data_IF_299437638575
#
_entry.id   IF_299437638575
#
_cell.length_a   1.000
_cell.length_b   1.000
_cell.length_c   1.000
_cell.angle_alpha   90.00
_cell.angle_beta   90.00
_cell.angle_gamma   90.00
#
_symmetry.space_group_name_H-M   'P 1'
#
loop_
_entity.id
_entity.type
_entity.pdbx_description
1 polymer ?
#
# COMPACT_ATOMS: atom_id res chain seq x y z
N UNK A 1 6.78 6.63 9.60
CA UNK A 1 5.70 5.66 10.37
C UNK A 1 4.59 5.97 10.91
N UNK A 2 5.16 7.08 11.98
CA UNK A 2 3.47 7.11 12.82
C UNK A 2 2.60 8.02 11.97
N UNK A 3 2.82 8.67 10.66
CA UNK A 3 1.77 9.57 10.42
C UNK A 3 0.82 7.93 9.10
N UNK A 4 1.64 7.17 8.76
CA UNK A 4 0.45 5.78 8.22
C UNK A 4 -0.08 5.01 9.13
N UNK A 5 0.77 5.05 10.35
CA UNK A 5 -0.29 4.36 11.41
C UNK A 5 -1.54 5.14 12.21
N UNK A 6 -0.94 6.42 12.17
CA UNK A 6 -2.31 7.45 12.47
C UNK A 6 -3.14 7.81 11.26
N UNK A 7 -3.13 7.54 10.45
CA UNK A 7 -3.76 7.75 9.13
C UNK A 7 -5.13 6.24 8.93
N UNK A 8 -3.67 5.16 8.85
CA UNK A 8 -4.61 3.92 9.51
C UNK A 8 -5.55 3.85 10.38
N UNK A 9 -5.37 4.35 11.49
CA UNK A 9 -6.19 4.64 12.68
C UNK A 9 -7.41 5.06 12.56
N UNK A 10 -7.14 6.46 11.71
CA UNK A 10 -8.28 7.38 11.75
C UNK A 10 -9.44 6.79 10.69
N UNK A 11 -8.79 6.23 9.60
CA UNK A 11 -9.85 5.86 8.82
C UNK A 11 -10.33 4.38 9.34
N UNK A 12 -10.14 3.66 9.93
CA UNK A 12 -10.89 3.06 11.02
C UNK A 12 -11.97 3.44 11.63
N UNK A 13 -11.29 4.36 12.84
CA UNK A 13 -12.49 4.86 13.81
C UNK A 13 -13.34 5.70 13.08
N UNK A 14 -13.28 6.18 11.92
CA UNK A 14 -14.23 6.95 11.22
C UNK A 14 -15.16 6.01 10.14
N UNK A 15 -14.77 4.65 10.63
CA UNK A 15 -15.83 3.87 9.57
C UNK A 15 -15.35 4.56 7.77
N UNK A 16 -14.69 5.28 7.98
CA UNK A 16 -14.19 5.49 6.33
C UNK A 16 -14.04 4.32 5.27
N UNK A 17 -12.85 3.25 6.26
CA UNK A 17 -12.70 1.96 5.47
C UNK A 17 -12.83 0.87 6.69
N UNK A 18 -13.15 -0.33 6.01
CA UNK A 18 -13.45 -1.60 7.09
C UNK A 18 -12.42 -2.70 7.37
N UNK A 19 -11.15 -2.13 6.27
CA UNK A 19 -10.21 -3.22 6.79
C UNK A 19 -8.61 -2.26 6.27
N UNK A 20 -7.54 -2.41 6.78
CA UNK A 20 -6.31 -2.06 6.25
C UNK A 20 -5.57 -3.40 5.94
N UNK A 21 -5.14 -2.85 4.70
CA UNK A 21 -3.82 -3.79 4.24
C UNK A 21 -2.74 -2.97 4.18
N UNK A 22 -2.00 -3.99 4.71
CA UNK A 22 -0.43 -3.37 5.21
C UNK A 22 0.28 -4.53 5.05
N UNK A 23 1.83 -4.20 5.79
CA UNK A 23 2.85 -5.05 5.89
C UNK A 23 2.83 -4.92 7.20
N UNK A 24 3.14 -6.18 7.95
CA UNK A 24 3.39 -6.49 9.72
C UNK A 24 4.99 -7.32 9.73
N UNK A 25 4.85 -7.80 10.84
CA UNK A 25 6.44 -8.60 11.11
C UNK A 25 5.90 -9.99 10.78
N UNK A 26 6.75 -10.58 10.05
CA UNK A 26 6.58 -12.00 9.78
C UNK A 26 7.44 -12.69 10.41
N UNK A 27 8.04 -13.93 9.74
CA UNK A 27 8.85 -14.76 10.83
C UNK A 27 10.59 -14.47 10.05
N UNK A 28 11.44 -14.24 11.25
CA UNK A 28 12.73 -13.90 11.07
C UNK A 28 12.74 -12.48 10.61
N UNK A 29 13.50 -12.00 9.68
CA UNK A 29 13.54 -10.64 9.22
C UNK A 29 12.48 -10.25 8.05
N UNK A 30 11.63 -10.72 7.96
CA UNK A 30 10.87 -10.77 6.79
C UNK A 30 9.71 -10.29 7.05
N UNK A 31 9.02 -9.27 6.22
CA UNK A 31 7.77 -9.11 6.58
C UNK A 31 6.23 -9.93 5.97
N UNK A 32 5.30 -9.68 6.50
CA UNK A 32 3.85 -10.37 5.91
C UNK A 32 3.03 -9.21 5.37
N UNK A 33 1.88 -9.61 4.60
CA UNK A 33 0.69 -8.98 4.34
C UNK A 33 -0.29 -9.18 6.14
N UNK A 34 -0.73 -7.89 6.33
CA UNK A 34 -1.70 -7.97 7.29
C UNK A 34 -2.78 -7.59 7.41
N UNK A 35 -4.05 -7.82 7.66
CA UNK A 35 -5.17 -7.49 7.68
C UNK A 35 -5.81 -6.93 8.31
N UNK A 36 -5.96 -5.53 9.06
CA UNK A 36 -6.61 -4.84 10.32
C UNK A 36 -7.96 -4.39 10.15
N UNK A 37 -8.63 -4.66 10.96
CA UNK A 37 -10.10 -4.47 11.14
C UNK A 37 -10.45 -3.15 12.11
N UNK A 38 -9.14 -3.32 13.43
CA UNK A 38 -9.45 -2.71 14.30
C UNK A 38 -8.76 -1.50 14.72
N UNK A 39 -9.28 -0.04 14.79
CA UNK A 39 -7.97 0.62 14.82
C UNK A 39 -6.77 0.54 15.79
N UNK A 40 -6.80 -0.05 17.35
CA UNK A 40 -5.92 -0.81 18.30
C UNK A 40 -5.13 -1.06 17.51
N UNK A 41 -5.28 -2.08 16.35
CA UNK A 41 -4.27 -3.33 15.92
C UNK A 41 -3.16 -2.19 14.76
N UNK A 42 -3.50 -1.05 14.68
CA UNK A 42 -3.13 -0.41 13.64
C UNK A 42 -1.45 0.04 13.93
N UNK A 43 -0.96 -0.53 15.39
CA UNK A 43 0.48 -0.32 15.60
C UNK A 43 0.80 -1.64 14.81
N UNK A 44 0.42 -2.53 14.82
CA UNK A 44 0.86 -3.36 13.98
C UNK A 44 1.84 -3.06 12.24
N UNK A 45 1.59 -2.36 12.17
CA UNK A 45 1.99 -1.53 10.56
C UNK A 45 3.29 -1.59 10.30
N UNK A 46 3.84 -1.90 9.84
CA UNK A 46 5.44 -1.48 9.53
C UNK A 46 5.67 -1.37 8.16
N UNK A 47 6.90 -0.50 7.97
CA UNK A 47 7.25 -0.40 6.59
C UNK A 47 8.96 -0.07 6.27
N UNK A 48 9.47 -0.88 5.88
CA UNK A 48 11.19 -0.78 5.45
C UNK A 48 11.55 -0.83 4.37
N UNK A 49 12.49 -1.39 4.12
CA UNK A 49 13.07 -2.02 2.74
C UNK A 49 12.75 -3.48 2.71
N UNK A 50 12.34 -4.04 3.76
CA UNK A 50 11.99 -5.46 3.90
C UNK A 50 10.31 -5.49 2.61
N UNK A 51 9.64 -4.70 2.66
CA UNK A 51 8.38 -4.57 2.31
C UNK A 51 8.25 -4.43 0.88
N UNK A 52 8.18 -6.12 0.34
CA UNK A 52 8.52 -6.02 -0.67
C UNK A 52 7.43 -6.60 -1.67
N UNK A 53 6.47 -7.23 -0.92
CA UNK A 53 5.36 -8.19 -1.41
C UNK A 53 4.30 -7.11 -2.26
N UNK A 54 3.65 -7.76 -3.14
CA UNK A 54 2.70 -7.04 -3.50
C UNK A 54 1.36 -6.89 -3.20
N UNK A 55 0.93 -6.10 -2.45
CA UNK A 55 -0.31 -6.15 -1.38
C UNK A 55 -1.15 -5.61 -2.30
N UNK A 56 -1.40 -5.66 -3.66
CA UNK A 56 -2.99 -5.33 -4.90
C UNK A 56 -3.19 -6.65 -4.71
N UNK A 57 -2.59 -7.63 -5.01
CA UNK A 57 -3.28 -9.28 -5.29
C UNK A 57 -4.50 -9.52 -4.25
N UNK A 58 -4.44 -8.72 -3.38
CA UNK A 58 -5.45 -9.05 -2.31
C UNK A 58 -6.76 -8.15 -2.11
N UNK A 59 -6.72 -6.82 -3.24
CA UNK A 59 -7.16 -5.87 -4.02
C UNK A 59 -9.01 -6.44 -4.55
N UNK A 60 -8.52 -7.96 -5.06
CA UNK A 60 -9.26 -8.76 -6.15
C UNK A 60 -9.95 -9.88 -5.33
N UNK A 61 -9.62 -9.79 -4.37
CA UNK A 61 -9.57 -11.04 -3.71
C UNK A 61 -11.07 -11.41 -2.78
N UNK A 62 -12.26 -12.37 -3.12
CA UNK A 62 -13.21 -12.25 -2.62
C UNK A 62 -13.47 -11.95 -1.16
N UNK A 63 -12.65 -12.75 -0.27
CA UNK A 63 -12.54 -12.56 1.18
C UNK A 63 -12.38 -10.88 1.51
N UNK A 64 -11.61 -10.56 0.99
CA UNK A 64 -11.25 -8.96 1.47
C UNK A 64 -12.73 -8.06 0.91
N UNK A 65 -12.61 -8.35 -0.18
CA UNK A 65 -14.40 -7.65 -0.42
C UNK A 65 -15.26 -7.53 0.58
N UNK A 66 -15.61 -8.76 0.84
CA UNK A 66 -16.12 -9.28 1.80
C UNK A 66 -16.19 -7.99 2.74
N UNK A 67 -15.21 -8.16 3.69
CA UNK A 67 -14.80 -7.04 4.53
C UNK A 67 -15.53 -5.63 4.47
N UNK A 68 -15.49 -5.43 3.31
CA UNK A 68 -16.00 -3.62 3.04
C UNK A 68 -14.80 -3.19 2.11
N UNK A 69 -15.06 -1.85 2.06
CA UNK A 69 -13.92 -1.13 1.73
C UNK A 69 -12.34 -1.07 2.48
N UNK A 70 -11.60 -1.25 1.56
CA UNK A 70 -9.98 -1.57 1.98
C UNK A 70 -9.32 -0.26 1.58
N UNK A 71 -8.43 0.05 2.67
CA UNK A 71 -7.32 1.05 2.57
C UNK A 71 -6.07 0.30 2.57
N UNK A 72 -5.37 0.94 1.95
CA UNK A 72 -4.13 0.04 0.80
C UNK A 72 -3.34 0.43 1.76
N UNK A 73 -1.48 -0.14 1.88
CA UNK A 73 -0.20 0.20 2.09
C UNK A 73 0.02 0.18 0.99
N UNK A 74 0.81 1.74 0.07
CA UNK A 74 0.99 1.05 -1.46
C UNK A 74 2.60 1.77 -2.14
N UNK A 75 3.51 0.86 -1.76
CA UNK A 75 5.30 1.12 -2.08
C UNK A 75 4.99 1.17 -3.48
N UNK A 76 6.01 1.54 -4.25
CA UNK A 76 5.98 1.87 -6.04
C UNK A 76 5.39 0.81 -6.47
N UNK A 77 5.61 -0.40 -6.15
CA UNK A 77 5.33 -1.30 -7.02
C UNK A 77 3.89 -1.84 -7.08
N UNK A 78 3.32 -1.37 -5.62
CA UNK A 78 2.10 -1.72 -5.34
C UNK A 78 1.23 -0.60 -5.98
N UNK A 79 1.52 0.61 -6.11
CA UNK A 79 0.84 1.75 -7.01
C UNK A 79 0.70 1.52 -8.11
N UNK A 80 1.39 0.70 -8.95
CA UNK A 80 1.73 0.52 -10.80
C UNK A 80 1.16 -0.74 -10.39
N UNK A 81 0.89 -1.46 -10.16
CA UNK A 81 -0.22 -3.05 -9.86
C UNK A 81 -1.62 -2.45 -10.06
N UNK A 82 -2.04 -1.38 -8.98
CA UNK A 82 -3.49 -0.79 -8.43
C UNK A 82 -3.19 0.04 -10.09
N UNK A 83 -2.34 0.91 -10.97
CA UNK A 83 -3.25 1.33 -12.20
C UNK A 83 -3.24 0.26 -13.12
N UNK A 84 -2.69 -1.02 -12.98
CA UNK A 84 -2.65 -2.02 -13.99
C UNK A 84 -3.85 -2.31 -14.02
N UNK A 85 -4.97 -3.07 -12.42
CA UNK A 85 -5.81 -3.07 -12.38
C UNK A 85 -7.32 -2.43 -12.70
N UNK A 86 -6.95 -1.15 -12.24
CA UNK A 86 -7.44 -0.23 -13.05
C UNK A 86 -7.99 -0.04 -14.67
N UNK A 87 -6.94 -0.29 -15.36
CA UNK A 87 -6.89 -0.42 -16.66
C UNK A 87 -7.55 -1.62 -17.23
N UNK A 88 -7.37 -3.07 -16.75
CA UNK A 88 -8.05 -3.58 -16.86
C UNK A 88 -9.75 -3.65 -16.04
N UNK A 89 -10.43 -2.99 -15.25
CA UNK A 89 -11.64 -2.06 -15.34
C UNK A 89 -12.00 -3.39 -13.48
N UNK A 90 -11.18 -3.36 -12.88
CA UNK A 90 -11.26 -4.42 -11.71
C UNK A 90 -10.94 -3.34 -10.68
N UNK A 91 -10.76 -2.65 -10.33
CA UNK A 91 -10.85 -1.12 -9.67
C UNK A 91 -11.31 -0.14 -10.00
N UNK A 92 -11.59 0.86 -8.92
CA UNK A 92 -12.28 2.11 -9.17
C UNK A 92 -12.41 2.98 -8.54
N UNK A 93 -11.81 4.23 -8.52
CA UNK A 93 -11.00 4.91 -7.25
C UNK A 93 -11.95 5.31 -6.09
N UNK A 94 -13.03 5.09 -6.27
CA UNK A 94 -14.42 4.49 -5.00
C UNK A 94 -14.08 3.60 -4.29
N UNK A 95 -13.15 2.33 -4.56
CA UNK A 95 -13.61 1.28 -4.18
C UNK A 95 -12.28 0.81 -3.40
N UNK A 96 -11.40 1.96 -2.57
CA UNK A 96 -10.29 2.02 -1.63
C UNK A 96 -9.56 3.49 -1.66
N UNK A 97 -9.25 2.97 -0.58
CA UNK A 97 -8.40 4.26 0.05
C UNK A 97 -6.82 3.92 0.10
N UNK A 98 -6.19 4.79 -0.83
CA UNK A 98 -4.76 4.72 -1.66
C UNK A 98 -4.09 5.36 0.02
N UNK A 99 -3.17 4.47 0.41
CA UNK A 99 -2.04 5.27 1.58
C UNK A 99 -0.61 4.57 0.76
N UNK A 100 -0.34 5.71 -0.01
CA UNK A 100 0.84 5.98 -0.66
C UNK A 100 2.23 5.86 0.52
N UNK A 101 2.96 5.34 -0.05
CA UNK A 101 5.06 5.28 0.50
C UNK A 101 5.84 5.18 -0.44
N UNK A 102 6.47 6.91 0.19
CA UNK A 102 7.53 6.83 -1.12
C UNK A 102 8.68 6.15 -0.03
N UNK A 103 9.86 6.23 -1.32
CA UNK A 103 10.93 5.44 -0.87
C UNK A 103 11.68 5.92 0.69
N UNK A 104 11.21 6.92 0.88
CA UNK A 104 11.90 8.00 1.68
C UNK A 104 10.62 7.44 2.82
N UNK A 105 9.90 6.72 2.81
CA UNK A 105 9.02 6.21 4.09
C UNK A 105 8.43 7.51 4.30
N UNK A 106 7.60 8.14 3.47
CA UNK A 106 6.70 9.67 3.90
C UNK A 106 5.36 8.54 3.40
N UNK A 107 3.89 8.89 4.14
CA UNK A 107 2.77 8.99 3.47
C UNK A 107 2.54 9.67 2.40
N UNK A 108 2.11 8.97 1.34
CA UNK A 108 1.47 10.20 0.32
C UNK A 108 -0.03 9.73 0.35
N UNK A 109 -0.95 10.83 0.01
CA UNK A 109 -2.28 10.43 -0.05
C UNK A 109 -2.71 10.77 -1.42
N UNK A 110 -3.14 9.57 -2.27
CA UNK A 110 -3.67 10.10 -3.11
C UNK A 110 -5.13 9.88 -3.57
N UNK A 111 -5.67 11.20 -4.06
CA UNK A 111 -6.86 11.03 -4.17
C UNK A 111 -8.03 10.51 -5.83
N UNK A 112 -7.25 10.26 -6.56
CA UNK A 112 -7.57 9.10 -8.13
C UNK A 112 -5.99 8.98 -8.23
N UNK A 113 -6.54 7.59 -9.51
CA UNK A 113 -5.75 7.09 -10.34
C UNK A 113 -4.86 8.08 -10.95
N UNK A 114 -5.78 9.21 -11.50
CA UNK A 114 -4.25 10.12 -12.39
C UNK A 114 -3.52 10.48 -11.47
N UNK A 115 -3.91 10.97 -10.35
CA UNK A 115 -2.74 11.66 -9.19
C UNK A 115 -1.21 10.60 -8.78
N UNK A 116 -1.78 9.31 -9.04
CA UNK A 116 -0.56 8.10 -8.88
C UNK A 116 0.26 8.21 -10.60
N UNK A 117 -0.59 8.37 -11.45
CA UNK A 117 -0.26 8.21 -12.82
C UNK A 117 0.94 9.86 -12.93
N UNK A 118 0.85 10.89 -12.23
CA UNK A 118 1.50 12.15 -12.51
C UNK A 118 2.56 11.92 -11.16
N UNK A 119 1.92 11.13 -10.47
CA UNK A 119 3.76 10.77 -9.51
C UNK A 119 4.37 10.50 -9.75
N UNK A 120 4.58 9.24 -10.54
CA UNK A 120 5.41 8.58 -11.22
C UNK A 120 5.88 8.90 -12.10
N UNK A 121 5.07 9.17 -13.08
CA UNK A 121 5.63 10.39 -13.86
C UNK A 121 6.74 11.28 -13.70
N UNK A 122 6.24 11.74 -12.76
CA UNK A 122 6.88 13.23 -12.33
C UNK A 122 8.40 12.71 -11.54
N UNK A 123 8.43 11.67 -10.99
CA UNK A 123 9.84 10.78 -9.81
C UNK A 123 10.34 9.49 -10.93
N UNK A 124 10.01 9.28 -11.72
CA UNK A 124 10.26 8.24 -13.16
C UNK A 124 11.77 7.48 -12.59
N UNK A 125 13.08 8.64 -12.86
CA UNK A 125 14.12 8.39 -12.62
C UNK A 125 14.73 8.49 -11.46
N UNK A 126 14.03 8.63 -10.95
CA UNK A 126 14.23 8.45 -9.10
C UNK A 126 14.18 6.76 -8.80
N UNK A 127 12.71 6.71 -8.95
CA UNK A 127 12.03 5.63 -9.28
C UNK A 127 12.84 4.61 -9.48
N UNK A 128 13.50 4.37 -10.76
CA UNK A 128 14.11 3.64 -11.64
C UNK A 128 15.42 3.06 -10.87
N UNK A 129 16.31 4.26 -10.47
CA UNK A 129 17.45 4.11 -10.07
C UNK A 129 17.47 3.38 -8.30
N UNK A 130 16.37 3.68 -7.62
CA UNK A 130 16.22 2.84 -6.40
C UNK A 130 15.77 1.70 -6.32
N UNK A 131 14.85 1.17 -7.07
CA UNK A 131 14.39 0.05 -8.05
C UNK A 131 15.25 -1.03 -7.86
N UNK A 132 16.11 -0.45 -9.08
CA UNK A 132 17.53 -0.70 -9.48
C UNK A 132 18.18 -1.55 -8.87
N UNK A 133 18.51 -0.34 -7.49
CA UNK A 133 19.07 -0.73 -6.25
C UNK A 133 18.64 -1.63 -5.29
N UNK A 134 17.66 -1.82 -5.25
CA UNK A 134 16.34 -2.88 -4.52
C UNK A 134 16.54 -3.81 -5.16
N UNK A 135 16.67 -4.49 -6.13
CA UNK A 135 16.26 -5.71 -6.98
C UNK A 135 18.20 -6.36 -7.19
N UNK A 136 18.72 -5.70 -6.69
CA UNK A 136 20.32 -5.74 -6.73
C UNK A 136 20.50 -6.34 -5.43
N UNK A 137 20.16 -5.99 -4.48
CA UNK A 137 19.72 -6.38 -3.06
C UNK A 137 19.12 -7.92 -3.10
N UNK A 138 18.26 -7.87 -3.50
CA UNK A 138 17.26 -8.57 -3.62
C UNK A 138 18.05 -10.44 -4.49
N UNK A 139 18.42 -9.65 -4.87
CA UNK A 139 19.45 -11.00 -6.22
C UNK A 139 21.09 -10.91 -5.26
N UNK A 140 21.20 -10.42 -4.46
CA UNK A 140 22.55 -10.74 -3.78
C UNK A 140 22.13 -11.60 -2.42
#
# INVERSE_FOLDING_TARGET
MNELIQKAKSLLETNTVQVVIGYGKGTADKTRAIFLTKPDDCDQLLFDSRCVQNLAVYLTKHEIKHLGKPAIVAPIPVLRSILQLAAENQLKESDLVILGVSHESKLIEFESFGAIEVFLETHKIEIDEKYKATIEKIKA
#
